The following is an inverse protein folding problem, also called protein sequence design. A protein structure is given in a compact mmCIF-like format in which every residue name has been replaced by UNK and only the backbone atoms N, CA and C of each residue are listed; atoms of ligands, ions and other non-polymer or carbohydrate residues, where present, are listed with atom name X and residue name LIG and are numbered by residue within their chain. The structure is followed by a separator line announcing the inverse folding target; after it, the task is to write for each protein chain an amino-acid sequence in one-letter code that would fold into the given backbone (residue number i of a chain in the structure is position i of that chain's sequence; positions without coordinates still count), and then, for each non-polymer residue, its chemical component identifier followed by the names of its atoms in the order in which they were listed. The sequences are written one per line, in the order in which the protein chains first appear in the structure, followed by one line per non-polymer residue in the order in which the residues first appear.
data_IF_103249041484
#
_entry.id   IF_103249041484
#
_cell.length_a   1.000
_cell.length_b   1.000
_cell.length_c   1.000
_cell.angle_alpha   90.00
_cell.angle_beta   90.00
_cell.angle_gamma   90.00
#
_symmetry.space_group_name_H-M   'P 1'
#
loop_
_entity.id
_entity.type
_entity.pdbx_description
1 polymer ?
#
# COMPACT_ATOMS: atom_id res chain seq x y z
N UNK A 1 -3.67 -1.56 34.94
CA UNK A 1 -4.19 -3.00 34.00
C UNK A 1 -5.31 -2.76 34.01
N UNK A 2 -6.15 -2.69 34.31
CA UNK A 2 -7.94 -2.15 33.66
C UNK A 2 -7.75 -1.82 32.30
N UNK A 3 -6.95 -0.36 32.09
CA UNK A 3 -7.11 0.48 31.04
C UNK A 3 -6.51 -0.85 29.68
N UNK A 4 -5.33 -1.33 30.48
CA UNK A 4 -4.72 -2.12 29.06
C UNK A 4 -6.07 -3.09 28.76
N UNK A 5 -6.65 -4.12 30.04
CA UNK A 5 -7.72 -4.98 29.50
C UNK A 5 -8.30 -4.55 28.68
N UNK A 6 -9.11 -3.04 29.01
CA UNK A 6 -10.17 -2.77 28.31
C UNK A 6 -9.84 -2.30 26.81
N UNK A 7 -8.51 -1.83 26.31
CA UNK A 7 -7.75 -1.40 25.38
C UNK A 7 -7.45 -3.17 24.48
N UNK A 8 -7.03 -3.92 25.19
CA UNK A 8 -7.25 -5.04 24.67
C UNK A 8 -8.84 -5.88 24.32
N UNK A 9 -9.44 -5.56 24.83
CA UNK A 9 -11.07 -5.92 24.61
C UNK A 9 -11.35 -5.32 23.39
N UNK A 10 -11.37 -3.88 23.17
CA UNK A 10 -11.83 -2.86 22.46
C UNK A 10 -11.21 -3.68 20.76
N UNK A 11 -9.54 -3.68 21.02
CA UNK A 11 -8.52 -3.98 19.82
C UNK A 11 -9.15 -5.52 19.44
N UNK A 12 -9.27 -6.34 20.18
CA UNK A 12 -9.97 -7.94 19.82
C UNK A 12 -10.96 -7.56 19.21
N UNK A 13 -11.92 -6.81 20.02
CA UNK A 13 -13.46 -6.81 19.10
C UNK A 13 -13.95 -6.73 18.12
N UNK A 14 -12.67 -5.07 18.01
CA UNK A 14 -12.86 -4.26 16.42
C UNK A 14 -12.39 -5.19 15.56
N UNK A 15 -10.99 -5.97 15.73
CA UNK A 15 -10.28 -6.76 14.59
C UNK A 15 -11.51 -7.91 14.35
N UNK A 16 -12.53 -8.85 15.49
CA UNK A 16 -12.95 -9.79 15.00
C UNK A 16 -14.60 -9.25 14.27
N UNK A 17 -15.10 -8.52 14.35
CA UNK A 17 -16.48 -7.86 13.91
C UNK A 17 -15.60 -7.23 12.14
N UNK A 18 -14.31 -6.82 11.89
CA UNK A 18 -14.02 -6.35 10.88
C UNK A 18 -13.27 -7.52 9.93
N UNK A 19 -13.11 -8.58 10.57
CA UNK A 19 -13.11 -10.42 10.17
C UNK A 19 -13.79 -10.98 9.43
N UNK A 20 -14.99 -10.91 10.41
CA UNK A 20 -16.27 -11.48 9.89
C UNK A 20 -17.21 -10.83 8.94
N UNK A 21 -17.03 -8.98 8.42
CA UNK A 21 -17.22 -8.15 7.75
C UNK A 21 -16.80 -8.66 6.90
N UNK A 22 -15.44 -9.04 6.70
CA UNK A 22 -14.23 -8.89 5.65
C UNK A 22 -14.46 -10.59 4.86
N UNK A 23 -15.05 -11.35 5.68
CA UNK A 23 -15.25 -13.13 5.21
C UNK A 23 -16.89 -13.19 4.54
N UNK A 24 -17.77 -12.03 4.86
CA UNK A 24 -19.10 -11.91 3.86
C UNK A 24 -18.72 -11.71 3.00
N UNK A 25 -18.14 -10.65 2.97
CA UNK A 25 -17.53 -10.15 1.73
C UNK A 25 -17.02 -10.82 0.71
N UNK A 26 -15.89 -11.24 0.91
CA UNK A 26 -15.19 -12.25 0.62
C UNK A 26 -16.11 -13.48 -0.48
N UNK A 27 -16.70 -13.67 0.50
CA UNK A 27 -17.79 -15.01 -0.36
C UNK A 27 -18.54 -14.67 -0.98
N UNK A 28 -19.00 -13.12 -1.06
CA UNK A 28 -20.04 -12.73 -2.28
C UNK A 28 -19.05 -12.10 -3.50
N UNK A 29 -18.35 -12.00 -3.30
CA UNK A 29 -17.30 -11.32 -3.96
C UNK A 29 -16.70 -12.77 -5.44
N UNK A 30 -16.36 -14.09 -4.62
CA UNK A 30 -16.37 -14.88 -5.43
C UNK A 30 -17.45 -15.34 -6.23
N UNK A 31 -18.69 -15.24 -5.40
CA UNK A 31 -20.15 -15.79 -5.86
C UNK A 31 -20.39 -15.25 -7.22
N UNK A 32 -20.04 -13.70 -7.14
CA UNK A 32 -20.20 -12.91 -8.43
C UNK A 32 -19.04 -12.65 -9.58
N UNK A 33 -17.68 -13.08 -8.77
CA UNK A 33 -16.28 -13.46 -9.83
C UNK A 33 -16.31 -14.66 -9.94
N UNK A 34 -17.19 -15.24 -10.73
CA UNK A 34 -16.71 -16.83 -11.44
C UNK A 34 -15.40 -17.09 -12.07
N UNK A 35 -15.10 -16.43 -13.11
CA UNK A 35 -14.12 -16.23 -14.13
C UNK A 35 -12.64 -15.37 -13.84
N UNK A 36 -12.71 -14.70 -12.30
CA UNK A 36 -11.25 -14.33 -11.73
C UNK A 36 -10.74 -15.47 -11.34
N UNK A 37 -9.33 -14.96 -10.67
CA UNK A 37 -8.21 -15.05 -10.09
C UNK A 37 -8.65 -16.92 -9.61
N UNK A 38 -8.17 -17.78 -9.46
CA UNK A 38 -8.31 -18.99 -8.54
C UNK A 38 -7.52 -19.42 -7.40
N UNK A 39 -7.50 -18.39 -6.14
CA UNK A 39 -6.71 -18.60 -5.06
C UNK A 39 -6.06 -20.17 -5.31
N UNK A 40 -4.54 -20.32 -5.06
CA UNK A 40 -3.38 -21.11 -4.94
C UNK A 40 -3.68 -21.97 -3.83
N UNK A 41 -4.52 -21.85 -2.64
CA UNK A 41 -4.66 -22.12 -1.40
C UNK A 41 -6.14 -21.91 -0.25
N UNK A 42 -6.32 -22.82 0.50
CA UNK A 42 -6.80 -22.67 1.84
C UNK A 42 -6.79 -21.33 2.51
N UNK A 43 -5.50 -21.00 2.52
CA UNK A 43 -5.19 -19.21 3.11
C UNK A 43 -5.58 -17.98 2.44
N UNK A 44 -4.95 -18.39 0.94
CA UNK A 44 -5.78 -17.13 0.06
C UNK A 44 -6.99 -17.00 0.12
N UNK A 45 -7.50 -18.69 -0.19
CA UNK A 45 -9.28 -18.32 -0.22
C UNK A 45 -10.32 -17.87 0.85
N UNK A 46 -9.52 -18.26 1.80
CA UNK A 46 -10.55 -17.75 3.33
C UNK A 46 -10.21 -17.43 4.33
N UNK A 47 -8.97 -17.53 4.48
CA UNK A 47 -7.82 -16.42 5.75
C UNK A 47 -7.21 -14.97 5.42
N UNK A 48 -6.62 -15.15 4.65
CA UNK A 48 -6.06 -13.90 4.23
C UNK A 48 -7.24 -12.71 4.32
N UNK A 49 -8.23 -12.73 3.83
CA UNK A 49 -9.08 -11.35 3.44
C UNK A 49 -9.55 -10.97 4.99
N UNK A 50 -10.08 -12.03 5.63
CA UNK A 50 -10.36 -11.55 7.54
C UNK A 50 -9.05 -11.14 7.98
N UNK A 51 -8.25 -12.17 7.73
CA UNK A 51 -6.93 -11.84 8.72
C UNK A 51 -6.47 -10.33 8.47
N UNK A 52 -6.53 -10.18 7.41
CA UNK A 52 -6.09 -8.45 6.65
C UNK A 52 -7.12 -7.62 7.12
N UNK A 53 -8.42 -7.62 7.90
CA UNK A 53 -9.00 -6.92 8.29
C UNK A 53 -9.35 -6.67 9.53
N UNK A 54 -8.85 -7.71 10.28
CA UNK A 54 -8.95 -8.16 11.57
C UNK A 54 -7.24 -7.45 12.19
N UNK A 55 -6.31 -7.62 11.38
CA UNK A 55 -5.05 -7.06 11.85
C UNK A 55 -5.16 -5.32 11.33
N UNK A 56 -5.37 -5.07 10.19
CA UNK A 56 -5.65 -3.47 9.93
C UNK A 56 -6.47 -2.27 10.92
N UNK A 57 -7.92 -3.35 11.02
CA UNK A 57 -9.06 -2.91 12.69
C UNK A 57 -7.81 -3.04 13.87
N UNK A 58 -7.16 -3.78 14.17
CA UNK A 58 -6.09 -3.61 15.26
C UNK A 58 -5.34 -2.71 15.46
N UNK A 59 -4.55 -2.50 14.28
CA UNK A 59 -3.69 -1.47 14.45
C UNK A 59 -3.85 -0.15 14.27
N UNK A 60 -5.22 0.40 13.69
CA UNK A 60 -5.90 1.54 13.63
C UNK A 60 -6.45 1.56 15.07
N UNK A 61 -7.02 1.24 15.72
CA UNK A 61 -7.28 1.60 17.46
C UNK A 61 -6.33 1.64 17.84
N UNK A 62 -5.07 0.58 17.87
CA UNK A 62 -4.17 0.85 18.49
C UNK A 62 -2.92 1.99 17.93
N UNK A 63 -2.62 2.62 16.53
CA UNK A 63 -2.07 3.53 16.26
C UNK A 63 -2.84 4.90 16.25
N UNK A 64 -3.94 4.69 16.38
CA UNK A 64 -5.28 6.03 16.18
C UNK A 64 -4.08 7.63 16.84
N UNK A 65 -3.56 7.30 18.14
CA UNK A 65 -2.61 8.39 19.12
C UNK A 65 -1.72 9.09 17.97
N UNK A 66 -1.27 7.78 17.80
CA UNK A 66 -0.40 8.29 16.54
C UNK A 66 -0.71 8.84 15.19
N UNK A 67 -1.50 8.39 14.69
CA UNK A 67 -2.29 8.84 13.90
C UNK A 67 -2.43 10.47 13.86
N UNK A 68 -3.47 10.54 14.68
CA UNK A 68 -3.90 11.73 15.37
C UNK A 68 -2.68 12.94 15.66
N UNK A 69 -1.79 12.38 15.97
CA UNK A 69 -0.34 13.14 16.24
C UNK A 69 -0.13 13.55 15.14
N UNK A 70 0.71 12.53 13.93
CA UNK A 70 1.12 12.99 12.40
C UNK A 70 -0.19 14.22 11.94
N UNK A 71 -1.32 13.62 12.13
CA UNK A 71 -2.50 14.80 11.43
C UNK A 71 -2.29 16.10 12.17
N UNK A 72 -2.21 16.04 12.74
CA UNK A 72 -1.82 17.74 13.91
C UNK A 72 -0.79 18.61 13.18
N UNK A 73 0.21 17.34 12.96
CA UNK A 73 1.52 17.97 12.43
C UNK A 73 1.53 18.12 11.13
N UNK A 74 1.03 17.08 10.50
CA UNK A 74 0.74 17.68 9.05
C UNK A 74 -0.40 19.10 8.62
N UNK A 75 -0.95 19.28 9.95
CA UNK A 75 -1.94 20.22 9.53
C UNK A 75 -1.42 21.85 10.19
N UNK A 76 -0.71 21.16 10.94
CA UNK A 76 0.41 22.77 11.59
C UNK A 76 1.53 23.07 10.50
N UNK A 77 2.08 22.11 9.91
CA UNK A 77 3.31 22.44 9.05
C UNK A 77 3.24 22.47 7.25
N UNK A 78 1.80 22.00 6.87
CA UNK A 78 1.74 21.82 5.89
C UNK A 78 0.47 22.12 5.13
N UNK A 79 -0.79 22.43 6.04
CA UNK A 79 -1.82 23.05 6.06
C UNK A 79 -2.79 22.26 5.49
N UNK A 80 -3.51 22.66 4.97
CA UNK A 80 -5.41 21.21 4.74
C UNK A 80 -5.33 21.32 3.20
N UNK A 81 -5.52 20.12 2.54
CA UNK A 81 -6.01 18.87 3.50
C UNK A 81 -4.82 17.94 4.23
N UNK A 82 -5.48 17.50 5.40
CA UNK A 82 -4.23 16.35 5.71
C UNK A 82 -4.06 15.42 5.27
N UNK A 83 -4.71 14.98 4.20
CA UNK A 83 -4.85 13.38 3.54
C UNK A 83 -4.72 13.86 2.30
N UNK A 84 -4.03 13.46 1.39
CA UNK A 84 -3.42 13.23 0.12
C UNK A 84 -4.20 11.36 0.03
N UNK A 85 -5.20 12.02 -1.41
CA UNK A 85 -5.79 11.01 -2.01
C UNK A 85 -5.12 11.06 -3.61
N UNK A 86 -5.03 9.75 -3.97
CA UNK A 86 -4.76 9.49 -5.60
C UNK A 86 -5.44 8.00 -6.31
N UNK A 87 -5.90 8.47 -7.11
CA UNK A 87 -6.57 7.22 -7.88
C UNK A 87 -5.53 5.92 -8.28
N UNK A 88 -5.99 5.02 -7.85
CA UNK A 88 -4.96 3.52 -8.24
C UNK A 88 -5.76 2.83 -8.21
N UNK A 89 -5.18 1.51 -9.19
CA UNK A 89 -5.54 0.37 -9.83
C UNK A 89 -5.76 -0.64 -9.09
N UNK A 90 -6.98 -1.10 -8.23
CA UNK A 90 -6.54 -2.52 -7.13
C UNK A 90 -7.52 -3.69 -7.96
N UNK A 91 -7.96 -4.16 -6.96
CA UNK A 91 -8.44 -6.12 -7.62
C UNK A 91 -9.37 -5.79 -8.94
N UNK A 92 -8.61 -6.45 -9.86
CA UNK A 92 -9.17 -6.53 -11.25
C UNK A 92 -9.62 -4.83 -12.16
N UNK A 93 -8.17 -4.65 -12.12
CA UNK A 93 -8.40 -3.22 -12.04
C UNK A 93 -9.50 -1.79 -11.95
N UNK A 94 -9.94 -2.41 -10.67
CA UNK A 94 -10.98 -1.23 -10.15
C UNK A 94 -10.43 -0.44 -9.18
N UNK A 95 -10.86 0.72 -9.77
CA UNK A 95 -10.04 2.26 -9.75
C UNK A 95 -10.47 2.48 -7.92
N UNK A 96 -9.93 2.66 -7.24
CA UNK A 96 -10.13 3.18 -5.91
C UNK A 96 -8.91 4.16 -5.22
N UNK A 97 -9.32 5.03 -4.24
CA UNK A 97 -8.61 6.34 -3.46
C UNK A 97 -8.13 5.83 -2.72
N UNK A 98 -6.61 5.93 -2.84
CA UNK A 98 -5.09 5.60 -1.94
C UNK A 98 -5.34 6.27 -0.87
N UNK A 99 -5.56 6.42 0.59
CA UNK A 99 -5.31 7.41 0.98
C UNK A 99 -3.76 7.52 2.23
N UNK A 100 -3.03 8.64 2.26
CA UNK A 100 -1.98 8.91 2.96
C UNK A 100 -2.04 10.14 3.70
N UNK A 101 -1.03 10.28 4.50
CA UNK A 101 -0.90 11.64 4.80
C UNK A 101 -0.24 12.68 3.95
N UNK A 102 -0.38 14.12 3.98
CA UNK A 102 0.29 14.77 2.96
C UNK A 102 1.48 15.10 3.50
N UNK A 103 2.51 15.07 2.44
CA UNK A 103 3.85 15.19 2.80
C UNK A 103 4.71 16.29 1.61
N UNK A 104 3.94 17.20 0.70
CA UNK A 104 4.20 18.07 0.18
C UNK A 104 3.53 19.33 0.37
N UNK A 105 4.09 20.71 0.10
CA UNK A 105 3.08 21.74 -0.11
C UNK A 105 2.39 21.67 -1.64
N UNK A 106 1.51 23.06 -1.82
CA UNK A 106 0.77 22.95 -3.21
C UNK A 106 1.33 24.07 -3.44
N UNK A 107 2.86 24.45 -3.21
CA UNK A 107 3.79 25.37 -3.78
C UNK A 107 3.59 25.41 -5.64
N UNK A 108 3.16 26.83 -5.99
CA UNK A 108 2.91 26.88 -7.35
C UNK A 108 3.60 27.91 -8.15
N UNK A 109 4.28 27.52 -9.48
CA UNK A 109 5.24 28.56 -10.20
C UNK A 109 4.22 29.49 -10.34
N UNK A 110 4.84 31.09 -11.01
CA UNK A 110 4.36 32.37 -11.42
C UNK A 110 3.20 31.57 -12.82
N UNK A 111 3.14 30.67 -13.33
CA UNK A 111 2.16 30.13 -14.22
C UNK A 111 1.05 29.36 -13.73
N UNK A 112 1.03 29.58 -12.26
CA UNK A 112 -0.55 28.78 -11.61
C UNK A 112 0.26 27.17 -11.36
N UNK A 113 1.09 26.92 -12.57
CA UNK A 113 1.19 25.06 -11.98
C UNK A 113 2.17 24.96 -10.97
N UNK A 114 2.16 23.56 -10.01
CA UNK A 114 2.67 22.82 -9.42
C UNK A 114 4.16 22.93 -9.65
N UNK A 115 4.74 23.53 -8.27
CA UNK A 115 6.06 23.03 -8.27
C UNK A 115 7.00 21.83 -8.47
N UNK A 116 8.10 21.34 -9.00
CA UNK A 116 8.19 19.94 -8.90
C UNK A 116 8.56 19.76 -7.39
N UNK A 117 8.21 17.97 -7.63
CA UNK A 117 8.29 17.22 -6.01
C UNK A 117 9.35 17.63 -5.70
N UNK A 118 10.53 17.98 -5.60
CA UNK A 118 11.79 17.55 -4.83
C UNK A 118 11.26 19.36 -4.10
N UNK A 119 11.12 20.41 -4.93
CA UNK A 119 11.19 21.79 -4.12
C UNK A 119 9.52 21.55 -3.01
N UNK A 120 9.02 20.98 -3.67
CA UNK A 120 7.92 20.93 -2.27
C UNK A 120 7.54 19.82 -1.43
N UNK A 121 8.82 18.83 -1.65
CA UNK A 121 9.22 18.21 -0.53
C UNK A 121 9.60 18.13 0.75
N UNK A 122 9.03 18.73 1.62
CA UNK A 122 9.82 19.60 3.23
C UNK A 122 10.81 17.96 3.91
N UNK A 123 11.56 19.17 4.54
CA UNK A 123 11.86 17.92 5.53
C UNK A 123 11.37 17.37 6.23
N UNK A 124 10.43 17.77 6.78
CA UNK A 124 8.93 16.84 7.53
C UNK A 124 8.42 16.37 6.60
N UNK A 125 8.18 16.12 5.32
CA UNK A 125 7.56 15.36 4.62
C UNK A 125 8.26 14.06 4.30
N UNK A 126 9.73 14.53 4.21
CA UNK A 126 11.00 13.52 3.96
C UNK A 126 11.07 12.71 5.51
N UNK A 127 11.12 13.02 6.27
CA UNK A 127 11.06 11.88 7.52
C UNK A 127 9.60 11.44 7.97
N UNK A 128 8.17 12.13 7.51
CA UNK A 128 6.93 10.88 7.02
C UNK A 128 7.53 9.86 6.26
N UNK A 129 7.96 10.11 5.64
CA UNK A 129 8.43 9.01 4.12
C UNK A 129 9.29 8.24 4.96
N UNK A 130 10.70 8.65 4.98
CA UNK A 130 11.52 7.80 6.13
C UNK A 130 10.93 6.80 6.71
N UNK A 131 10.17 7.62 7.84
CA UNK A 131 9.19 6.49 8.86
C UNK A 131 8.14 5.83 8.50
N UNK A 132 7.33 5.78 7.28
CA UNK A 132 6.33 5.50 6.79
C UNK A 132 5.59 5.42 7.46
N UNK A 133 5.29 6.85 8.15
CA UNK A 133 4.29 7.15 8.74
C UNK A 133 2.67 7.69 7.84
N UNK A 134 3.40 8.34 6.52
CA UNK A 134 2.62 8.49 5.58
C UNK A 134 1.97 7.88 5.17
N UNK A 135 1.80 6.62 5.32
CA UNK A 135 1.37 4.96 4.63
C UNK A 135 0.33 5.16 5.44
N UNK A 136 -0.05 5.12 7.23
CA UNK A 136 -1.07 4.97 7.85
C UNK A 136 -2.24 5.32 7.50
N UNK A 137 -2.69 5.55 6.81
CA UNK A 137 -3.51 5.89 6.47
C UNK A 137 -4.21 4.97 5.79
N UNK A 138 -3.45 4.07 4.66
CA UNK A 138 -3.71 2.94 3.95
C UNK A 138 -4.20 1.85 4.63
N UNK A 139 -4.27 1.67 6.28
CA UNK A 139 -4.75 1.08 6.88
C UNK A 139 -6.40 1.17 6.47
N UNK A 140 -6.72 2.17 6.46
CA UNK A 140 -8.13 2.13 5.82
C UNK A 140 -8.77 1.63 4.52
N UNK A 141 -7.80 1.69 3.74
CA UNK A 141 -7.63 1.09 2.69
C UNK A 141 -8.18 -0.57 2.38
N UNK A 142 -7.20 -0.75 3.44
CA UNK A 142 -7.38 -2.79 3.91
C UNK A 142 -8.56 -2.54 4.39
N UNK A 143 -8.76 -2.11 5.52
CA UNK A 143 -10.15 -2.39 6.26
C UNK A 143 -11.35 -2.59 5.01
N UNK A 144 -11.82 -1.08 4.19
CA UNK A 144 -12.61 -1.40 3.30
C UNK A 144 -12.40 -2.52 2.13
N UNK A 145 -11.60 -2.94 2.41
CA UNK A 145 -11.48 -4.14 1.23
C UNK A 145 -10.83 -3.84 -0.23
N UNK A 146 -10.06 -2.29 -0.08
CA UNK A 146 -9.39 -1.92 -1.38
C UNK A 146 -8.27 -2.66 -1.94
N UNK A 147 -7.72 -2.85 -0.15
CA UNK A 147 -5.84 -2.72 -0.12
C UNK A 147 -5.71 -4.16 0.41
N UNK A 148 -5.07 -5.41 0.43
CA UNK A 148 -4.34 -6.21 1.10
C UNK A 148 -3.34 -5.36 2.14
N UNK A 149 -2.46 -6.43 3.60
CA UNK A 149 -1.30 -6.22 4.01
C UNK A 149 -0.60 -6.53 3.42
N UNK A 150 -0.24 -7.42 2.70
CA UNK A 150 0.82 -8.13 1.75
C UNK A 150 0.01 -8.30 -0.02
N UNK A 151 0.49 -7.79 -0.92
CA UNK A 151 0.14 -7.72 -2.43
C UNK A 151 1.34 -6.93 -3.13
N UNK A 152 1.08 -6.90 -4.39
CA UNK A 152 1.36 -6.25 -5.57
C UNK A 152 1.34 -4.10 -4.93
N UNK A 153 2.61 -3.21 -4.85
CA UNK A 153 2.25 -2.34 -4.57
C UNK A 153 1.17 -1.51 -5.79
N UNK A 154 0.41 -0.86 -5.15
CA UNK A 154 -1.03 0.25 -6.21
C UNK A 154 0.04 0.84 -6.96
N UNK A 155 0.38 1.04 -8.46
CA UNK A 155 1.03 1.67 -9.35
C UNK A 155 0.35 2.81 -9.49
N UNK A 156 0.42 3.86 -10.90
CA UNK A 156 0.03 4.71 -11.05
C UNK A 156 -1.58 4.44 -12.12
N UNK A 157 -2.19 4.90 -12.48
CA UNK A 157 -3.43 4.18 -13.12
C UNK A 157 -3.23 4.38 -14.44
N UNK A 158 -2.18 5.66 -15.08
CA UNK A 158 -1.61 5.69 -16.14
C UNK A 158 -0.66 5.00 -16.88
N UNK A 159 -0.11 3.80 -16.25
CA UNK A 159 0.19 2.48 -16.15
C UNK A 159 -0.31 1.75 -16.92
N UNK A 160 -1.99 1.11 -16.38
CA UNK A 160 -2.56 0.15 -17.11
C UNK A 160 -2.63 0.08 -18.45
N UNK A 161 -2.46 0.88 -19.58
CA UNK A 161 -1.95 0.28 -20.77
C UNK A 161 -0.83 0.10 -21.51
N UNK A 162 0.30 0.59 -20.55
CA UNK A 162 1.57 0.35 -20.37
C UNK A 162 1.98 -1.20 -20.13
N UNK A 163 1.10 -2.10 -19.26
CA UNK A 163 1.07 -3.59 -19.12
C UNK A 163 1.39 -4.63 -20.12
N UNK A 164 2.18 -5.55 -20.36
CA UNK A 164 2.33 -6.70 -20.95
C UNK A 164 0.87 -8.00 -20.13
N UNK A 165 0.41 -8.91 -21.09
CA UNK A 165 -0.61 -9.22 -20.31
C UNK A 165 -0.15 -10.26 -18.93
N UNK A 166 1.12 -10.47 -19.20
CA UNK A 166 1.56 -11.09 -18.21
C UNK A 166 1.92 -10.41 -17.02
N UNK A 167 2.25 -9.18 -17.11
CA UNK A 167 2.72 -7.98 -15.87
C UNK A 167 1.31 -7.28 -15.51
N UNK A 168 -0.06 -7.70 -16.20
CA UNK A 168 -1.19 -7.05 -15.56
C UNK A 168 -1.97 -8.03 -15.10
N UNK A 169 -1.59 -9.37 -14.55
CA UNK A 169 -2.08 -10.46 -13.89
C UNK A 169 -1.51 -9.86 -12.20
N UNK A 170 -1.02 -9.10 -12.22
CA UNK A 170 -0.83 -8.24 -10.81
C UNK A 170 -1.74 -7.66 -10.25
N UNK A 171 -2.66 -7.26 -11.18
CA UNK A 171 -4.27 -7.19 -10.74
C UNK A 171 -5.31 -7.85 -10.22
N UNK A 172 -5.12 -9.38 -10.91
CA UNK A 172 -5.77 -10.44 -9.91
C UNK A 172 -6.35 -10.57 -8.75
N UNK A 173 -4.97 -9.76 -7.81
CA UNK A 173 -5.03 -9.71 -6.39
C UNK A 173 -5.01 -8.39 -5.61
N UNK A 174 -5.91 -8.18 -4.84
CA UNK A 174 -5.80 -6.64 -3.99
C UNK A 174 -4.62 -6.47 -3.98
N UNK A 175 -3.92 -4.99 -4.08
CA UNK A 175 -2.79 -4.45 -3.83
C UNK A 175 -2.76 -4.28 -2.73
N UNK A 176 -0.71 -4.27 -2.15
CA UNK A 176 -0.68 -4.40 -0.69
C UNK A 176 0.20 -3.03 -0.28
N UNK A 177 -0.32 -3.00 1.37
CA UNK A 177 0.78 -1.94 1.82
C UNK A 177 1.89 -2.04 1.82
N UNK A 178 2.39 -3.31 1.73
CA UNK A 178 4.00 -4.00 0.90
C UNK A 178 3.55 -5.08 0.53
N UNK A 179 5.02 -5.94 -0.26
CA UNK A 179 4.91 -6.73 -1.30
C UNK A 179 6.29 -7.58 -1.78
N UNK A 180 6.03 -8.62 -2.52
CA UNK A 180 6.96 -9.42 -2.57
C UNK A 180 8.57 -8.37 -3.30
N UNK A 181 7.96 -7.64 -4.28
CA UNK A 181 8.83 -6.49 -4.52
C UNK A 181 9.53 -5.79 -3.87
N UNK A 182 8.72 -5.21 -3.01
CA UNK A 182 8.83 -3.70 -1.80
C UNK A 182 9.45 -4.08 -0.91
N UNK A 183 9.78 -5.65 -0.61
CA UNK A 183 10.20 -6.70 0.21
C UNK A 183 12.05 -6.94 -0.32
N UNK A 184 11.81 -7.27 -1.28
CA UNK A 184 13.08 -7.21 -2.10
C UNK A 184 13.90 -6.26 -2.54
N UNK A 185 13.39 -5.23 -2.99
CA UNK A 185 14.53 -3.58 -3.52
C UNK A 185 13.83 -2.79 -2.81
N UNK A 186 12.92 -2.30 -2.46
CA UNK A 186 12.30 -1.00 -1.90
C UNK A 186 11.82 -0.39 -3.04
N UNK A 187 13.21 0.69 -3.70
CA UNK A 187 12.74 1.43 -4.67
C UNK A 187 14.14 1.36 -5.99
N UNK A 188 14.98 0.15 -5.57
CA UNK A 188 16.62 0.53 -6.23
C UNK A 188 16.15 -0.77 -7.29
N UNK A 189 15.33 -1.54 -7.63
CA UNK A 189 15.32 -2.64 -8.22
C UNK A 189 14.49 -1.91 -9.81
N UNK A 190 15.27 -2.28 -10.60
CA UNK A 190 14.45 -2.35 -12.42
C UNK A 190 13.05 -2.76 -12.87
N UNK A 191 12.03 -1.82 -13.47
CA UNK A 191 10.80 -2.15 -13.84
C UNK A 191 10.48 -3.59 -13.70
N UNK A 192 11.24 -3.81 -14.65
CA UNK A 192 10.65 -5.93 -14.78
C UNK A 192 10.63 -6.68 -13.87
N UNK A 193 11.50 -7.02 -13.42
CA UNK A 193 11.82 -7.62 -12.17
C UNK A 193 11.06 -7.33 -10.95
N UNK A 194 10.58 -5.81 -10.71
CA UNK A 194 9.50 -5.56 -9.79
C UNK A 194 8.13 -6.25 -10.12
N UNK A 195 7.68 -6.03 -11.20
CA UNK A 195 6.97 -6.71 -12.11
C UNK A 195 6.52 -7.77 -12.40
N UNK A 196 7.40 -9.05 -12.61
CA UNK A 196 8.08 -10.30 -11.87
C UNK A 196 7.50 -10.70 -11.13
N UNK A 197 8.28 -9.85 -9.84
CA UNK A 197 7.74 -10.41 -8.34
C UNK A 197 6.12 -10.25 -8.27
N UNK A 198 5.79 -9.32 -8.26
CA UNK A 198 4.27 -9.14 -8.16
C UNK A 198 3.25 -9.94 -8.94
N UNK A 199 4.15 -10.83 -10.17
CA UNK A 199 3.17 -12.01 -10.60
C UNK A 199 3.75 -12.97 -10.06
N UNK A 200 4.71 -13.32 -9.17
CA UNK A 200 5.36 -14.64 -8.64
C UNK A 200 4.90 -14.34 -7.58
N UNK A 201 4.12 -13.56 -6.66
CA UNK A 201 3.49 -13.52 -5.77
C UNK A 201 2.20 -13.53 -5.75
N UNK A 202 1.59 -13.28 -6.96
CA UNK A 202 0.29 -13.43 -7.56
C UNK A 202 0.14 -15.35 -7.72
N UNK A 203 0.95 -15.44 -8.36
CA UNK A 203 0.95 -17.63 -8.22
C UNK A 203 1.46 -18.10 -7.07
N UNK A 204 2.23 -17.51 -6.09
CA UNK A 204 1.97 -18.19 -4.61
C UNK A 204 2.01 -17.90 -3.34
N UNK A 205 0.63 -17.59 -3.27
CA UNK A 205 0.13 -16.84 -2.10
C UNK A 205 0.29 -17.31 -0.82
N UNK A 206 0.68 -17.46 0.07
CA UNK A 206 0.82 -18.38 1.22
C UNK A 206 0.88 -17.95 2.85
N UNK A 207 0.56 -18.14 3.96
CA UNK A 207 0.79 -17.64 5.27
C UNK A 207 2.26 -16.94 5.36
N UNK A 208 2.90 -18.03 4.69
CA UNK A 208 4.47 -18.19 5.40
C UNK A 208 4.89 -17.32 4.30
N UNK A 209 4.72 -17.22 3.08
CA UNK A 209 4.80 -15.90 2.11
C UNK A 209 4.65 -15.13 2.86
N UNK A 210 3.36 -14.23 3.34
CA UNK A 210 2.86 -12.94 3.56
C UNK A 210 3.95 -12.80 4.99
N UNK A 211 4.21 -14.01 6.03
CA UNK A 211 4.86 -13.33 7.50
C UNK A 211 5.80 -12.80 6.89
N UNK A 212 6.61 -14.33 5.55
CA UNK A 212 8.24 -13.64 5.47
C UNK A 212 8.69 -11.92 5.18
N UNK A 213 7.47 -11.34 4.03
CA UNK A 213 7.39 -10.34 3.51
C UNK A 213 7.32 -9.41 4.65
N UNK A 214 6.34 -9.52 5.66
CA UNK A 214 6.28 -8.71 6.58
C UNK A 214 7.64 -8.42 7.28
N UNK A 215 8.08 -9.26 7.95
CA UNK A 215 9.30 -9.25 8.70
C UNK A 215 10.38 -8.93 7.92
N UNK A 216 10.36 -9.11 6.55
CA UNK A 216 11.62 -8.22 5.73
C UNK A 216 11.26 -6.73 5.67
N UNK A 217 10.27 -6.19 5.33
CA UNK A 217 9.97 -5.00 5.09
C UNK A 217 9.56 -4.49 6.66
N UNK A 218 9.30 -4.81 7.92
CA UNK A 218 10.27 -3.85 9.37
C UNK A 218 11.27 -4.05 9.33
N UNK A 219 12.01 -5.53 9.23
CA UNK A 219 13.13 -4.72 8.80
C UNK A 219 13.93 -3.88 8.27
N UNK A 220 13.30 -3.56 7.19
CA UNK A 220 13.92 -2.76 5.91
C UNK A 220 13.65 -0.96 6.50
N UNK A 221 12.47 -1.06 7.09
CA UNK A 221 11.76 0.27 7.88
C UNK A 221 12.76 0.52 8.84
N UNK A 222 12.77 -0.29 9.85
CA UNK A 222 14.08 -0.03 11.02
C UNK A 222 15.26 -0.03 10.71
N UNK A 223 15.71 -0.92 9.97
CA UNK A 223 17.20 -0.25 9.52
C UNK A 223 17.34 0.68 8.35
N UNK A 224 16.42 1.65 8.42
CA UNK A 224 16.34 2.44 7.18
C UNK A 224 16.81 2.25 5.80
N UNK A 225 17.20 1.40 5.45
CA UNK A 225 18.34 0.94 3.94
C UNK A 225 16.95 1.54 2.80
N UNK A 226 17.81 1.63 1.90
CA UNK A 226 17.16 2.45 0.70
C UNK A 226 15.67 2.84 0.58
N UNK A 227 16.17 4.09 1.22
CA UNK A 227 14.64 4.84 1.52
C UNK A 227 14.38 5.56 0.07
N UNK A 228 15.20 5.74 -0.62
CA UNK A 228 14.91 6.62 -2.25
C UNK A 228 16.22 6.23 -3.27
N UNK A 229 15.84 5.96 -4.41
CA UNK A 229 16.72 5.88 -5.69
C UNK A 229 17.89 7.46 -5.60
N UNK A 230 18.92 6.70 -5.63
CA UNK A 230 19.92 7.46 -5.64
C UNK A 230 19.62 8.56 -6.35
N UNK A 231 19.26 9.90 -6.02
CA UNK A 231 19.07 11.24 -6.38
C UNK A 231 17.85 11.69 -6.44
N UNK A 232 17.04 10.84 -5.91
CA UNK A 232 15.47 11.26 -6.66
C UNK A 232 14.22 11.45 -5.96
N UNK A 233 13.76 12.62 -5.97
CA UNK A 233 12.31 12.70 -4.69
C UNK A 233 11.27 11.55 -5.33
N UNK A 234 11.18 10.95 -6.15
CA UNK A 234 9.88 9.84 -6.55
C UNK A 234 10.78 9.31 -7.51
N UNK A 235 10.07 8.22 -7.70
CA UNK A 235 10.83 6.68 -8.45
C UNK A 235 10.34 7.11 -9.86
N UNK A 236 11.45 6.66 -10.84
CA UNK A 236 11.64 6.73 -12.29
C UNK A 236 9.98 6.60 -12.69
N UNK A 237 9.70 6.96 -14.04
CA UNK A 237 8.07 6.51 -14.38
C UNK A 237 8.47 5.32 -15.34
N UNK A 238 7.53 4.45 -15.14
CA UNK A 238 7.30 3.28 -16.09
C UNK A 238 6.72 3.41 -17.59
N UNK A 239 7.41 3.74 -18.49
CA UNK A 239 7.18 3.21 -19.77
C UNK A 239 6.37 2.17 -20.53
N UNK A 240 6.46 1.33 -20.06
CA UNK A 240 6.64 0.07 -20.80
C UNK A 240 7.33 -0.54 -21.23
N UNK A 241 7.75 -2.53 -22.02
CA UNK A 241 8.97 -2.53 -22.25
C UNK A 241 9.54 -2.42 -23.76
N UNK A 242 8.98 -2.15 -24.02
CA UNK A 242 9.20 -0.99 -25.88
C UNK A 242 9.97 -0.33 -25.61
N UNK A 243 9.92 0.48 -24.67
CA UNK A 243 10.45 2.22 -24.78
C UNK A 243 11.90 1.92 -24.01
N UNK A 244 11.92 0.95 -22.93
CA UNK A 244 12.94 0.47 -22.37
C UNK A 244 13.98 0.03 -22.91
N UNK A 245 14.27 -0.74 -24.41
CA UNK A 245 15.30 -1.07 -24.80
C UNK A 245 15.58 0.11 -25.82
N UNK A 246 14.88 1.65 -25.57
CA UNK A 246 15.97 2.40 -26.79
C UNK A 246 16.44 3.64 -25.82
N UNK A 247 16.13 3.60 -24.20
CA UNK A 247 17.35 4.21 -23.22
C UNK A 247 18.22 3.36 -22.49
N UNK A 248 18.59 2.18 -22.89
CA UNK A 248 20.16 1.78 -22.32
C UNK A 248 21.20 1.59 -23.69
#
# INVERSE_FOLDING_TARGET
MKIMKKLLCTVTAAGAVAAMVAALAEQKDRKENKDGHRPAGPYEAYVKRPLDAFLSASALVMLSPVMLGTAAMVRSKLGSPVLFTQDRPGKDEKIFKLYKFRTMTDERDEAGELLPDEDRLTSFGKLLRSTSLDELPELLNILKGDMAIVGPRPLLVKYLPRYSPEQRRRHEVRPGLTGLAAATFRNNGGWDRKLELDVEYVDRITFSGDLKIILQTAKMVLCRKDINETGEATASEFWGNEIQQEVE
#
